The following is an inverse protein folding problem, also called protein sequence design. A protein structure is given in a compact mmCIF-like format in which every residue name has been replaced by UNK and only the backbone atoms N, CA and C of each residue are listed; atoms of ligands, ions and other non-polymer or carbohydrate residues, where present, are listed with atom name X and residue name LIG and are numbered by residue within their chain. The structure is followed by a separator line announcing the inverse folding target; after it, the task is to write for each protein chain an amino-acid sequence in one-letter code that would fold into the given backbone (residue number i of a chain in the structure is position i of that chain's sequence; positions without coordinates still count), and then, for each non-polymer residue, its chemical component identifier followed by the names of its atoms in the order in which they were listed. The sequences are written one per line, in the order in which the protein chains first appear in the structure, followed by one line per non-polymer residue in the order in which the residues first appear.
data_IF_189446377728
#
_entry.id   IF_189446377728
#
_cell.length_a   1.000
_cell.length_b   1.000
_cell.length_c   1.000
_cell.angle_alpha   90.00
_cell.angle_beta   90.00
_cell.angle_gamma   90.00
#
_symmetry.space_group_name_H-M   'P 1'
#
loop_
_entity.id
_entity.type
_entity.pdbx_description
1 polymer ?
#
# COMPACT_ATOMS: atom_id res chain seq x y z
N UNK A 1 -15.56 21.55 -23.04
CA UNK A 1 -15.00 20.55 -22.61
C UNK A 1 -15.49 19.21 -23.01
N UNK A 2 -14.70 18.59 -24.28
CA UNK A 2 -14.79 17.53 -24.39
C UNK A 2 -15.12 16.21 -23.30
N UNK A 3 -16.33 15.20 -23.64
CA UNK A 3 -16.24 14.27 -23.07
C UNK A 3 -15.04 13.00 -23.15
N UNK A 4 -14.20 13.00 -24.14
CA UNK A 4 -13.75 11.69 -24.52
C UNK A 4 -12.20 12.83 -23.44
N UNK A 5 -11.93 13.82 -23.83
CA UNK A 5 -10.86 14.38 -22.29
C UNK A 5 -11.35 14.38 -20.65
N UNK A 6 -12.56 14.21 -20.14
CA UNK A 6 -13.16 14.24 -19.52
C UNK A 6 -13.20 12.40 -18.79
N UNK A 7 -13.06 11.28 -19.49
CA UNK A 7 -12.98 10.21 -19.40
C UNK A 7 -11.57 10.26 -19.52
N UNK A 8 -10.75 10.45 -19.99
CA UNK A 8 -8.93 9.91 -20.26
C UNK A 8 -8.83 10.91 -19.08
N UNK A 9 -9.12 11.69 -18.56
CA UNK A 9 -8.18 12.10 -17.07
C UNK A 9 -8.87 11.39 -16.13
N UNK A 10 -10.29 10.86 -16.04
CA UNK A 10 -10.71 9.88 -14.95
C UNK A 10 -9.96 8.25 -15.26
N UNK A 11 -9.65 8.13 -16.39
CA UNK A 11 -9.17 6.40 -16.15
C UNK A 11 -7.79 6.78 -15.82
N UNK A 12 -6.82 7.96 -16.04
CA UNK A 12 -5.89 7.96 -15.89
C UNK A 12 -5.45 8.37 -14.44
N UNK A 13 -6.41 8.84 -13.35
CA UNK A 13 -6.49 9.17 -12.37
C UNK A 13 -6.70 7.58 -11.51
N UNK A 14 -7.72 6.97 -12.17
CA UNK A 14 -8.22 5.51 -11.48
C UNK A 14 -6.86 4.73 -12.01
N UNK A 15 -5.61 4.86 -12.82
CA UNK A 15 -4.60 3.83 -12.96
C UNK A 15 -3.82 4.14 -11.68
N UNK A 16 -4.00 5.49 -12.09
CA UNK A 16 -2.71 5.92 -10.70
C UNK A 16 -3.29 5.76 -9.25
N UNK A 17 -4.43 6.31 -8.84
CA UNK A 17 -4.62 4.81 -7.38
C UNK A 17 -4.64 3.80 -7.33
N UNK A 18 -4.98 2.66 -8.27
CA UNK A 18 -4.78 1.46 -8.77
C UNK A 18 -3.19 0.88 -8.29
N UNK A 19 -1.92 1.58 -9.29
CA UNK A 19 -0.66 1.45 -9.06
C UNK A 19 -0.39 2.06 -7.47
N UNK A 20 -0.58 3.01 -7.01
CA UNK A 20 -0.64 3.28 -5.44
C UNK A 20 -1.14 2.03 -4.50
N UNK A 21 -2.55 1.24 -4.68
CA UNK A 21 -2.54 0.21 -4.05
C UNK A 21 -1.88 -0.61 -4.28
N UNK A 22 -1.49 -1.21 -5.54
CA UNK A 22 -0.20 -2.11 -6.21
C UNK A 22 0.56 -1.49 -4.87
N UNK A 23 1.54 -0.95 -5.16
CA UNK A 23 2.70 -0.74 -3.87
C UNK A 23 2.47 -1.08 -2.64
N UNK A 24 1.21 -0.41 -2.15
CA UNK A 24 0.97 -0.93 -0.65
C UNK A 24 0.40 -2.44 -0.44
N UNK A 25 -0.15 -3.20 -1.08
CA UNK A 25 -0.45 -4.69 -1.70
C UNK A 25 1.67 -5.35 -1.51
N UNK A 26 2.54 -4.78 -2.17
CA UNK A 26 3.54 -5.23 -2.25
C UNK A 26 4.82 -4.81 -0.87
N UNK A 27 4.16 -3.87 -0.15
CA UNK A 27 4.91 -3.28 0.60
C UNK A 27 4.37 -4.19 2.38
N UNK A 28 3.05 -4.60 2.03
CA UNK A 28 2.55 -5.50 3.30
C UNK A 28 3.01 -6.73 2.81
N UNK A 29 3.49 -7.49 1.53
CA UNK A 29 3.88 -8.41 1.20
C UNK A 29 4.99 -9.06 1.70
N UNK A 30 5.93 -7.80 1.32
CA UNK A 30 7.28 -7.63 1.82
C UNK A 30 8.03 -7.86 3.23
N UNK A 31 6.74 -7.17 4.16
CA UNK A 31 6.73 -7.33 5.82
C UNK A 31 6.31 -8.94 6.04
N UNK A 32 5.33 -9.82 5.34
CA UNK A 32 4.63 -10.73 5.79
C UNK A 32 6.02 -11.73 5.53
N UNK A 33 6.83 -11.40 4.24
CA UNK A 33 7.69 -12.60 3.90
C UNK A 33 8.84 -12.46 4.90
N UNK A 34 9.24 -11.23 5.30
CA UNK A 34 10.32 -10.63 6.39
C UNK A 34 9.88 -11.38 7.59
N UNK A 35 8.71 -11.63 8.05
CA UNK A 35 8.38 -11.56 9.17
C UNK A 35 8.40 -13.73 9.24
N UNK A 36 7.85 -14.61 7.88
CA UNK A 36 7.79 -15.60 8.04
C UNK A 36 9.23 -15.85 7.72
N UNK A 37 10.59 -15.24 7.28
CA UNK A 37 11.77 -15.85 6.64
C UNK A 37 12.42 -15.82 8.06
N UNK A 38 12.25 -14.64 9.29
CA UNK A 38 12.83 -14.90 10.41
C UNK A 38 12.54 -15.89 11.35
N UNK A 39 10.85 -16.69 10.61
CA UNK A 39 10.29 -17.53 11.48
C UNK A 39 10.97 -18.75 11.41
N UNK A 40 11.00 -18.87 10.23
CA UNK A 40 12.36 -20.38 9.28
C UNK A 40 13.50 -19.86 9.82
N UNK A 41 14.03 -18.53 9.82
CA UNK A 41 15.61 -18.86 10.52
C UNK A 41 15.73 -19.19 12.01
N UNK A 42 15.28 -18.06 13.07
CA UNK A 42 15.46 -18.03 14.21
C UNK A 42 14.15 -19.16 15.11
N UNK A 43 13.56 -19.79 14.43
CA UNK A 43 12.58 -20.73 15.13
C UNK A 43 11.16 -19.82 15.36
N UNK A 44 9.93 -20.30 15.90
CA UNK A 44 8.65 -19.22 16.01
C UNK A 44 9.04 -18.95 17.19
N UNK A 45 9.28 -17.34 17.35
CA UNK A 45 9.11 -16.40 18.24
C UNK A 45 8.32 -15.21 18.16
N UNK A 46 7.62 -14.55 19.02
CA UNK A 46 6.27 -13.61 18.99
C UNK A 46 7.23 -12.66 18.60
N UNK A 47 8.41 -12.47 18.15
CA UNK A 47 8.95 -10.70 17.96
C UNK A 47 8.89 -11.14 16.34
N UNK A 48 8.27 -11.74 15.34
CA UNK A 48 8.00 -12.18 14.57
C UNK A 48 6.22 -11.68 14.08
N UNK A 49 5.70 -11.70 15.28
CA UNK A 49 4.47 -11.39 15.41
C UNK A 49 4.39 -9.51 15.02
N UNK A 50 5.73 -9.49 15.52
CA UNK A 50 6.01 -7.55 15.55
C UNK A 50 6.12 -6.97 13.90
N UNK A 51 6.50 -7.94 12.82
CA UNK A 51 6.62 -7.70 11.70
C UNK A 51 5.22 -7.65 10.65
N UNK A 52 4.48 -8.06 11.41
CA UNK A 52 3.10 -8.37 11.09
C UNK A 52 2.00 -7.03 11.27
N UNK A 53 2.45 -6.31 12.26
CA UNK A 53 2.02 -4.85 13.15
C UNK A 53 2.10 -3.59 11.61
N UNK A 54 3.34 -3.69 11.28
CA UNK A 54 3.09 -2.53 10.43
C UNK A 54 2.85 -3.13 8.67
N UNK A 55 2.73 -4.21 8.77
CA UNK A 55 1.94 -4.24 7.33
C UNK A 55 0.79 -4.65 7.29
N UNK A 56 -0.13 -4.43 8.47
CA UNK A 56 -1.45 -4.30 8.79
C UNK A 56 -2.26 -2.79 7.98
N UNK A 57 -1.57 -1.76 8.16
CA UNK A 57 -2.02 -0.13 7.83
C UNK A 57 -1.78 -0.23 5.77
N UNK A 58 -0.70 -1.03 5.33
CA UNK A 58 -0.70 -1.04 3.91
C UNK A 58 -1.85 -2.28 3.35
N UNK A 59 -2.20 -3.26 4.10
CA UNK A 59 -3.23 -3.64 3.39
C UNK A 59 -4.17 -3.11 3.93
N UNK A 60 -4.92 -2.59 4.68
CA UNK A 60 -5.57 -1.39 4.54
C UNK A 60 -5.87 -0.27 3.57
N UNK A 61 -4.73 0.41 3.19
CA UNK A 61 -4.65 1.02 2.39
C UNK A 61 -5.45 0.69 0.97
N UNK A 62 -4.59 -0.80 0.73
CA UNK A 62 -4.90 -1.21 -0.38
C UNK A 62 -6.09 -1.70 -0.61
N UNK A 63 -6.60 -2.76 0.13
CA UNK A 63 -7.93 -3.56 -0.20
C UNK A 63 -9.20 -3.06 0.34
N UNK A 64 -9.35 -1.81 1.85
CA UNK A 64 -10.10 -1.49 2.00
C UNK A 64 -10.17 0.00 2.45
N UNK A 65 -9.26 0.81 2.05
CA UNK A 65 -9.35 2.35 1.96
C UNK A 65 -10.09 2.53 0.95
N UNK A 66 -10.71 4.30 0.93
CA UNK A 66 -11.57 4.65 -0.39
C UNK A 66 -10.04 5.20 -1.16
N UNK A 67 -10.37 5.33 -2.12
CA UNK A 67 -9.55 6.12 -3.27
C UNK A 67 -8.71 7.49 -2.35
N UNK A 68 -9.37 8.32 -1.95
CA UNK A 68 -9.13 9.66 -1.71
C UNK A 68 -8.23 9.82 -0.28
N UNK A 69 -8.43 8.40 0.44
CA UNK A 69 -7.75 8.17 1.48
C UNK A 69 -5.98 7.43 1.04
N UNK A 70 -6.56 6.90 0.10
CA UNK A 70 -4.87 6.43 -0.57
C UNK A 70 -4.31 7.21 -1.08
N UNK A 71 -4.95 8.11 -1.99
CA UNK A 71 -3.99 9.39 -2.25
C UNK A 71 -3.92 10.40 -1.22
N UNK A 72 -4.52 10.72 0.06
CA UNK A 72 -4.60 11.64 0.78
C UNK A 72 -3.12 10.93 1.63
N UNK A 73 -2.66 9.64 1.56
CA UNK A 73 -1.69 9.06 2.54
C UNK A 73 -0.16 9.26 1.19
N UNK A 74 -0.36 8.76 0.56
CA UNK A 74 0.80 9.18 -0.29
C UNK A 74 1.08 10.27 -0.66
N UNK A 75 0.19 11.06 -0.99
CA UNK A 75 0.91 12.73 -0.59
C UNK A 75 1.28 13.28 0.27
N UNK A 76 1.14 12.58 1.49
CA UNK A 76 1.69 12.73 3.36
C UNK A 76 3.09 12.31 2.58
N UNK A 77 2.63 11.03 2.08
CA UNK A 77 4.02 10.40 2.42
C UNK A 77 5.35 11.39 1.60
N UNK A 78 4.77 11.47 0.35
CA UNK A 78 5.79 12.84 -0.65
C UNK A 78 6.14 14.17 -0.11
N UNK A 79 5.14 14.45 1.08
CA UNK A 79 5.46 15.57 1.53
C UNK A 79 6.45 15.55 2.66
N UNK A 80 6.57 14.38 3.01
CA UNK A 80 8.05 14.15 4.13
C UNK A 80 8.90 13.56 3.71
N UNK A 81 9.57 13.35 2.77
CA UNK A 81 10.41 12.46 1.96
C UNK A 81 11.25 13.75 0.92
N UNK A 82 10.69 14.89 0.91
CA UNK A 82 11.35 16.29 0.46
C UNK A 82 11.59 17.29 1.72
#
# INVERSE_FOLDING_TARGET
MDKEQLLRRVNSKRNGCRGKRLVCVLIGLAFLVLGVALALRNGPHPAQLLTLIPAWPFFYLAFFAEDQTVESWFDLCASLGN
#
